data_IF_197870340123
#
_entry.id   IF_197870340123
#
_cell.length_a   1.000
_cell.length_b   1.000
_cell.length_c   1.000
_cell.angle_alpha   90.00
_cell.angle_beta   90.00
_cell.angle_gamma   90.00
#
_symmetry.space_group_name_H-M   'P 1'
#
loop_
_entity.id
_entity.type
_entity.pdbx_description
1 polymer ?
#
# COMPACT_ATOMS: atom_id res chain seq x y z
N UNK A 1 -13.62 10.74 -10.63
CA UNK A 1 -13.62 11.32 -12.30
C UNK A 1 -13.68 9.99 -12.98
N UNK A 2 -13.09 9.01 -13.01
CA UNK A 2 -12.61 7.84 -13.71
C UNK A 2 -13.84 6.34 -13.69
N UNK A 3 -14.38 6.67 -12.22
CA UNK A 3 -15.17 5.25 -11.66
C UNK A 3 -16.51 6.11 -12.48
N UNK A 4 -16.99 7.18 -12.63
CA UNK A 4 -18.19 7.69 -13.34
C UNK A 4 -18.25 7.40 -14.63
N UNK A 5 -17.19 7.96 -15.66
CA UNK A 5 -16.32 7.89 -16.91
C UNK A 5 -16.63 6.43 -18.12
N UNK A 6 -15.51 5.58 -16.68
CA UNK A 6 -15.45 3.75 -17.37
C UNK A 6 -16.29 3.39 -16.64
N UNK A 7 -18.00 3.77 -16.71
CA UNK A 7 -18.76 2.59 -15.62
C UNK A 7 -18.68 1.18 -16.73
N UNK A 8 -18.18 0.72 -17.59
CA UNK A 8 -17.76 -0.28 -17.92
C UNK A 8 -16.64 -1.45 -17.52
N UNK A 9 -15.60 -0.67 -17.38
CA UNK A 9 -14.76 -1.25 -16.61
C UNK A 9 -14.12 -1.25 -15.01
N UNK A 10 -13.45 -2.51 -14.92
CA UNK A 10 -13.22 -2.58 -13.55
C UNK A 10 -12.11 -1.68 -13.14
N UNK A 11 -11.63 -0.89 -11.86
CA UNK A 11 -11.11 -0.53 -11.99
C UNK A 11 -10.16 -1.05 -10.14
N UNK A 12 -8.68 -1.17 -10.75
CA UNK A 12 -8.28 -1.57 -9.39
C UNK A 12 -7.52 -0.28 -9.00
N UNK A 13 -7.92 0.31 -7.54
CA UNK A 13 -7.71 1.80 -7.30
C UNK A 13 -6.51 1.41 -6.36
N UNK A 14 -5.04 1.42 -6.22
CA UNK A 14 -3.79 1.40 -5.30
C UNK A 14 -4.16 2.87 -4.30
N UNK A 15 -4.79 2.55 -2.48
CA UNK A 15 -4.32 3.11 -1.58
C UNK A 15 -2.94 3.10 -0.53
N UNK A 16 -2.79 3.22 0.18
CA UNK A 16 -2.00 3.24 1.17
C UNK A 16 -2.52 2.69 3.06
N UNK A 17 -1.50 2.54 3.46
CA UNK A 17 -1.79 2.04 4.78
C UNK A 17 -1.63 3.05 5.73
N UNK A 18 -0.59 4.39 4.60
CA UNK A 18 -0.49 5.83 5.29
C UNK A 18 -2.00 6.30 5.79
N UNK A 19 -2.87 6.18 5.17
CA UNK A 19 -4.56 6.33 5.85
C UNK A 19 -4.74 6.88 6.80
N UNK A 20 -3.46 5.87 7.77
CA UNK A 20 -3.86 5.34 9.48
C UNK A 20 -2.88 5.93 10.28
N UNK A 21 -3.03 6.36 11.37
CA UNK A 21 -1.67 7.07 11.86
C UNK A 21 -0.68 6.19 12.76
N UNK A 22 -1.12 4.67 12.72
CA UNK A 22 -0.64 3.99 12.75
C UNK A 22 -0.83 3.42 14.83
N UNK A 23 -1.46 4.62 15.59
CA UNK A 23 -1.42 4.71 16.88
C UNK A 23 -1.90 3.43 17.27
N UNK A 24 -3.52 2.65 16.81
CA UNK A 24 -3.92 1.84 17.21
C UNK A 24 -3.81 0.07 16.64
N UNK A 25 -2.55 0.18 15.37
CA UNK A 25 -2.34 -1.22 15.35
C UNK A 25 -3.72 -1.73 14.87
N UNK A 26 -3.17 -3.16 13.78
CA UNK A 26 -4.59 -3.73 13.63
C UNK A 26 -5.60 -3.09 12.66
N UNK A 27 -5.36 -2.24 12.38
CA UNK A 27 -6.72 -1.60 11.36
C UNK A 27 -7.12 -2.82 10.66
N UNK A 28 -8.60 -2.14 10.71
CA UNK A 28 -9.74 -2.87 9.64
C UNK A 28 -9.99 -2.84 8.13
N UNK A 29 -10.46 -3.22 7.09
CA UNK A 29 -11.20 -2.09 6.35
C UNK A 29 -12.05 -0.87 6.53
N UNK A 30 -13.07 -1.54 7.28
CA UNK A 30 -14.12 -0.31 8.16
C UNK A 30 -13.51 0.58 8.87
N UNK A 31 -12.56 0.85 9.53
CA UNK A 31 -11.87 1.36 10.40
C UNK A 31 -12.08 3.04 9.45
N UNK A 32 -12.46 3.83 10.80
CA UNK A 32 -12.06 5.36 10.27
C UNK A 32 -10.38 5.67 9.75
N UNK A 33 -10.33 6.43 8.61
CA UNK A 33 -9.07 6.94 8.45
C UNK A 33 -8.61 7.69 8.98
N UNK A 34 -7.14 7.90 9.65
CA UNK A 34 -6.82 8.96 10.59
C UNK A 34 -5.46 9.56 10.06
N UNK A 35 -5.86 10.05 8.97
CA UNK A 35 -4.97 10.77 7.90
C UNK A 35 -3.70 11.78 9.08
N UNK A 36 -2.59 11.83 9.14
CA UNK A 36 -1.45 12.44 9.56
C UNK A 36 -1.26 13.48 8.64
N UNK A 37 -0.81 12.67 7.72
CA UNK A 37 -0.08 13.90 6.29
C UNK A 37 -1.00 14.36 4.90
N UNK A 38 -0.32 15.23 4.10
CA UNK A 38 -1.36 15.33 2.87
C UNK A 38 -1.24 14.42 1.97
N UNK A 39 0.31 13.13 2.40
CA UNK A 39 -0.08 12.04 1.27
C UNK A 39 -1.46 10.98 1.82
N UNK A 40 -1.52 10.53 3.50
CA UNK A 40 -2.74 9.78 3.76
C UNK A 40 -4.06 10.82 3.18
N UNK A 41 -4.28 11.35 3.47
CA UNK A 41 -5.53 12.52 3.01
C UNK A 41 -5.75 12.32 1.62
N UNK A 42 -4.66 12.78 1.00
CA UNK A 42 -4.85 12.43 -0.63
C UNK A 42 -5.47 11.18 -1.55
N UNK A 43 -4.75 9.98 -0.40
CA UNK A 43 -4.98 8.37 -1.00
C UNK A 43 -6.34 8.22 -0.48
N UNK A 44 -6.89 8.55 0.77
CA UNK A 44 -7.83 8.20 1.66
C UNK A 44 -9.11 8.93 0.64
N UNK A 45 -8.95 10.27 0.15
CA UNK A 45 -10.11 10.76 -0.66
C UNK A 45 -9.84 9.91 -2.03
N UNK A 46 -9.34 9.35 -2.56
CA UNK A 46 -9.17 8.57 -3.66
C UNK A 46 -10.02 7.53 -3.53
N UNK A 47 -10.61 6.82 -2.53
CA UNK A 47 -11.06 5.41 -1.87
C UNK A 47 -12.50 5.73 -2.26
N UNK A 48 -13.25 5.47 -3.37
CA UNK A 48 -14.68 5.60 -3.71
C UNK A 48 -14.80 4.77 -3.63
N UNK A 49 -15.77 4.24 -2.89
CA UNK A 49 -16.93 2.82 -3.09
C UNK A 49 -18.15 3.27 -4.52
N UNK A 50 -17.67 2.37 -5.51
CA UNK A 50 -18.47 2.43 -6.71
C UNK A 50 -18.33 0.80 -6.98
N UNK A 51 -19.69 0.49 -7.85
CA UNK A 51 -19.98 -1.18 -8.43
C UNK A 51 -18.58 -1.61 -9.28
N UNK A 52 -17.94 -0.74 -9.90
CA UNK A 52 -16.59 -0.70 -10.49
C UNK A 52 -15.58 -0.66 -10.03
N UNK A 53 -15.01 -0.34 -8.67
CA UNK A 53 -13.96 0.18 -8.31
C UNK A 53 -13.39 -1.11 -7.10
N UNK A 54 -12.33 -1.44 -7.06
CA UNK A 54 -11.78 -2.05 -6.19
C UNK A 54 -11.04 -1.46 -4.91
N UNK A 55 -10.57 -1.17 -4.37
CA UNK A 55 -9.58 -0.44 -3.60
C UNK A 55 -8.63 -1.17 -2.98
N UNK A 56 -7.27 -1.23 -2.88
CA UNK A 56 -6.34 -2.07 -2.41
C UNK A 56 -5.52 -1.10 -1.45
N UNK A 57 -5.85 -0.91 -0.25
CA UNK A 57 -4.23 -0.57 0.99
C UNK A 57 -3.58 -1.70 1.40
N UNK A 58 -2.56 -1.14 0.70
CA UNK A 58 -0.92 -1.69 0.91
C UNK A 58 0.21 -0.90 0.82
N UNK A 59 1.16 -1.46 2.25
CA UNK A 59 2.67 -1.20 2.06
C UNK A 59 3.07 -1.51 0.45
N UNK A 60 4.17 -1.01 0.03
CA UNK A 60 4.76 -1.45 -1.46
C UNK A 60 6.42 -1.48 -1.02
N UNK A 61 6.75 -2.23 -0.94
CA UNK A 61 8.31 -2.15 -2.00
C UNK A 61 9.18 -2.65 -2.80
N UNK A 62 9.91 -2.45 -3.36
CA UNK A 62 10.62 -3.00 -5.07
C UNK A 62 11.87 -1.51 -5.19
N UNK A 63 12.63 -2.44 -6.64
CA UNK A 63 13.04 -1.26 -6.96
C UNK A 63 12.81 -0.50 -7.73
N UNK A 64 13.55 0.79 -7.80
CA UNK A 64 13.19 1.73 -8.87
C UNK A 64 14.04 1.78 -9.98
N UNK A 65 13.74 1.96 -11.25
CA UNK A 65 14.47 2.20 -12.08
C UNK A 65 15.05 3.18 -12.57
N UNK A 66 14.48 4.28 -12.15
CA UNK A 66 14.93 5.54 -12.77
C UNK A 66 15.00 6.88 -12.07
N UNK A 67 14.76 6.45 -10.60
CA UNK A 67 15.09 7.32 -9.06
C UNK A 67 15.63 6.20 -8.09
N UNK A 68 16.23 7.34 -7.41
CA UNK A 68 16.55 6.54 -6.35
C UNK A 68 16.13 6.85 -5.08
N UNK A 69 14.28 7.17 -4.85
CA UNK A 69 14.28 7.67 -4.09
C UNK A 69 13.20 6.63 -3.00
N UNK A 70 13.23 5.26 -3.99
CA UNK A 70 12.74 3.95 -2.55
C UNK A 70 13.50 3.98 -1.99
N UNK A 71 13.16 3.18 -0.37
CA UNK A 71 13.91 2.81 0.37
C UNK A 71 14.86 2.05 0.94
N UNK A 72 14.26 1.11 -0.84
CA UNK A 72 15.43 -0.12 -0.85
C UNK A 72 16.27 0.16 -1.44
N UNK A 73 16.59 1.03 -2.47
CA UNK A 73 17.50 2.25 -3.58
C UNK A 73 18.22 2.69 -2.58
N UNK A 74 17.44 4.06 -1.67
CA UNK A 74 18.59 4.38 -0.70
C UNK A 74 19.16 3.46 0.29
N UNK A 75 18.86 2.41 0.79
CA UNK A 75 18.83 1.42 1.20
C UNK A 75 20.69 0.29 0.94
N UNK A 76 20.34 0.32 -0.40
CA UNK A 76 21.29 -0.50 -1.01
C UNK A 76 22.69 0.53 -1.54
N UNK A 77 22.29 1.63 -1.79
CA UNK A 77 23.40 2.71 -1.78
C UNK A 77 24.07 3.25 -1.25
N UNK A 78 23.68 3.27 0.02
CA UNK A 78 24.13 4.13 1.42
C UNK A 78 25.53 3.44 1.85
N UNK A 79 26.57 4.10 1.79
CA UNK A 79 27.59 4.31 2.14
C UNK A 79 28.51 4.47 3.80
N UNK A 80 27.23 4.43 4.40
CA UNK A 80 27.15 4.86 6.04
C UNK A 80 27.59 3.30 6.22
N UNK A 81 28.43 2.71 7.34
CA UNK A 81 28.81 1.22 8.54
C UNK A 81 27.30 1.59 9.67
N UNK A 82 26.63 2.48 9.83
CA UNK A 82 26.33 2.73 10.70
C UNK A 82 24.74 3.42 10.08
N UNK A 83 23.59 2.69 10.91
CA UNK A 83 22.34 3.18 9.76
C UNK A 83 21.43 3.37 10.81
N UNK A 84 20.50 4.57 11.95
CA UNK A 84 19.93 4.18 12.95
C UNK A 84 18.17 4.00 12.18
N UNK A 85 18.05 2.80 12.97
CA UNK A 85 16.61 2.41 12.44
C UNK A 85 15.82 2.64 13.97
N UNK A 86 14.22 2.44 13.47
CA UNK A 86 13.23 2.42 14.48
C UNK A 86 12.86 1.35 15.04
N UNK A 87 12.73 0.97 16.37
CA UNK A 87 12.48 -0.01 17.16
C UNK A 87 10.82 -0.61 16.99
N UNK A 88 10.06 0.60 17.23
CA UNK A 88 8.62 0.85 17.49
C UNK A 88 7.92 1.07 16.24
N UNK A 89 8.54 1.04 14.65
CA UNK A 89 8.28 0.81 13.72
C UNK A 89 8.04 -0.46 12.85
N UNK A 90 6.42 -1.21 12.72
CA UNK A 90 6.55 -2.68 12.16
C UNK A 90 5.97 -2.24 10.64
N UNK A 91 6.18 -2.95 9.82
CA UNK A 91 5.46 -3.39 8.80
C UNK A 91 5.40 -4.49 8.33
N UNK A 92 4.57 -4.80 7.73
CA UNK A 92 3.96 -5.69 7.28
C UNK A 92 3.68 -5.85 5.57
N UNK A 93 3.90 -4.97 4.96
CA UNK A 93 3.90 -4.74 3.31
C UNK A 93 4.34 -5.70 2.74
N UNK A 94 4.02 -5.62 1.32
CA UNK A 94 4.15 -6.29 0.50
C UNK A 94 5.51 -6.16 -0.39
N UNK A 95 6.02 -7.35 -1.33
CA UNK A 95 6.57 -6.09 -2.51
C UNK A 95 6.13 -5.85 -3.96
N UNK A 96 6.41 -4.89 -4.79
CA UNK A 96 5.90 -4.82 -5.69
C UNK A 96 5.39 -5.81 -6.94
N UNK A 97 6.37 -7.03 -6.72
CA UNK A 97 6.26 -8.25 -7.35
C UNK A 97 5.03 -8.96 -6.79
N UNK A 98 4.69 -9.28 -6.01
CA UNK A 98 4.04 -9.81 -4.72
C UNK A 98 2.60 -9.39 -5.82
N UNK A 99 2.45 -8.14 -5.01
CA UNK A 99 1.15 -7.15 -5.82
C UNK A 99 0.77 -6.93 -6.81
N UNK A 100 1.73 -6.95 -7.84
CA UNK A 100 1.18 -7.29 -9.52
C UNK A 100 1.16 -8.64 -9.56
N UNK A 101 1.70 -9.85 -9.44
CA UNK A 101 1.17 -11.04 -9.42
C UNK A 101 -0.54 -11.47 -8.66
N UNK A 102 -0.72 -10.82 -7.95
CA UNK A 102 -1.97 -10.52 -7.09
C UNK A 102 -3.12 -10.26 -7.83
N UNK A 103 -2.70 -9.18 -8.58
CA UNK A 103 -3.54 -8.34 -9.68
C UNK A 103 -3.78 -9.11 -10.94
N UNK A 104 -2.88 -9.52 -11.45
CA UNK A 104 -2.52 -10.49 -12.49
C UNK A 104 -3.76 -11.71 -12.16
N UNK A 105 -3.21 -12.19 -10.95
CA UNK A 105 -4.34 -13.62 -10.26
C UNK A 105 -5.64 -13.21 -10.51
N UNK A 106 -6.18 -12.08 -10.06
CA UNK A 106 -7.71 -11.51 -9.66
C UNK A 106 -8.22 -10.96 -11.08
N UNK A 107 -7.37 -10.81 -12.32
CA UNK A 107 -8.08 -10.40 -13.75
C UNK A 107 -8.09 -11.68 -14.35
N UNK A 108 -7.34 -12.66 -14.03
CA UNK A 108 -7.34 -14.14 -14.98
C UNK A 108 -8.44 -14.94 -14.48
N UNK A 109 -8.31 -15.01 -12.63
CA UNK A 109 -9.40 -15.66 -12.12
C UNK A 109 -10.72 -15.19 -12.10
N UNK A 110 -10.97 -13.92 -12.55
CA UNK A 110 -12.38 -12.58 -12.86
C UNK A 110 -12.61 -12.38 -11.33
N UNK A 111 -11.66 -12.89 -10.69
CA UNK A 111 -11.95 -12.64 -8.94
C UNK A 111 -12.03 -11.26 -8.58
N UNK A 112 -12.24 -10.25 -9.89
CA UNK A 112 -12.58 -8.84 -9.30
C UNK A 112 -13.64 -8.12 -8.01
N UNK A 113 -13.71 -7.79 -7.11
CA UNK A 113 -14.95 -7.53 -6.18
C UNK A 113 -14.95 -6.25 -5.79
N UNK A 114 -15.76 -5.09 -5.84
CA UNK A 114 -16.28 -3.86 -5.46
C UNK A 114 -15.85 -3.81 -3.92
N UNK A 115 -14.72 -2.34 -3.21
CA UNK A 115 -15.07 -2.75 -2.62
C UNK A 115 -13.72 -2.19 -1.43
N UNK A 116 -13.20 -2.18 -0.80
CA UNK A 116 -11.91 -1.79 -0.09
C UNK A 116 -11.04 -3.45 0.65
N UNK A 117 -10.42 -2.93 0.16
CA UNK A 117 -9.23 -4.48 0.73
C UNK A 117 -7.79 -4.06 1.39
N UNK A 118 -7.36 -4.65 2.32
CA UNK A 118 -5.88 -4.44 3.10
C UNK A 118 -5.36 -5.50 2.60
N UNK A 119 -4.23 -5.35 1.84
CA UNK A 119 -2.96 -6.73 1.50
C UNK A 119 -2.05 -6.02 2.05
N UNK A 120 -1.59 -7.20 2.84
CA UNK A 120 -0.33 -6.96 3.72
C UNK A 120 0.14 -8.79 3.60
N UNK A 121 1.43 -8.67 3.96
CA UNK A 121 2.61 -9.74 4.28
C UNK A 121 1.79 -11.04 5.52
N UNK A 122 1.96 -11.86 5.69
CA UNK A 122 1.77 -12.56 7.40
C UNK A 122 2.23 -12.46 8.41
N UNK A 123 3.59 -12.26 8.20
CA UNK A 123 4.86 -11.66 8.57
C UNK A 123 5.02 -10.33 9.19
N UNK A 124 4.98 -9.73 10.10
CA UNK A 124 5.44 -8.44 10.69
C UNK A 124 7.44 -8.14 10.64
N UNK A 125 7.59 -7.00 10.15
CA UNK A 125 9.08 -7.21 9.91
C UNK A 125 9.10 -5.96 10.92
N UNK A 126 10.25 -5.72 11.78
CA UNK A 126 10.54 -4.87 12.84
C UNK A 126 11.49 -4.14 11.82
N UNK A 127 11.56 -2.85 11.61
CA UNK A 127 12.74 -1.74 11.05
C UNK A 127 14.16 -1.65 12.20
N UNK A 128 14.28 -2.87 13.41
CA UNK A 128 15.23 -3.16 13.56
C UNK A 128 16.79 -3.55 13.03
N UNK A 129 17.60 -2.58 13.08
CA UNK A 129 18.74 -3.68 12.24
C UNK A 129 19.25 -4.05 13.47
N UNK A 130 19.97 -5.05 13.34
CA UNK A 130 20.75 -5.91 13.70
C UNK A 130 21.99 -5.23 13.82
#
# INVERSE_FOLDING_TARGET
YLSNNFKNSKIIHFSSDGVFNGLKGRYLENDKTSNVDIYGVSKSMGEVVKKNVMNIRCSIIGFEKKTNYSILNWFLNINSKKIKGYKDQFWNGVTTLALSKLCVGIINAKLFRNGLFHIFSKNKVSRKQK
#
